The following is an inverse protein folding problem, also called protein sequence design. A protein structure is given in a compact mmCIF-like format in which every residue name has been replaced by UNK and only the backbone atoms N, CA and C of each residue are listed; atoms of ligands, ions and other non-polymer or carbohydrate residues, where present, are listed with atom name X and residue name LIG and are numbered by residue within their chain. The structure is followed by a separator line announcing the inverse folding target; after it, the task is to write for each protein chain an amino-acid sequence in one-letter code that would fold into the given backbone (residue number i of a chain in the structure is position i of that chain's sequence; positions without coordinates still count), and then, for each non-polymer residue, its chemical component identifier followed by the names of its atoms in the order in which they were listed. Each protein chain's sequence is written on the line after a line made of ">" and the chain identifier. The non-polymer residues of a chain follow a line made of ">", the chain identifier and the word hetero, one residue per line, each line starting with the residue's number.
data_IF_524697052032
#
_entry.id   IF_524697052032
#
_cell.length_a   1.000
_cell.length_b   1.000
_cell.length_c   1.000
_cell.angle_alpha   90.00
_cell.angle_beta   90.00
_cell.angle_gamma   90.00
#
_symmetry.space_group_name_H-M   'P 1'
#
loop_
_entity.id
_entity.type
_entity.pdbx_description
1 polymer ?
#
# COMPACT_ATOMS: atom_id res chain seq x y z
N UNK A 1 -11.42 15.57 -16.61
CA UNK A 1 -9.79 16.06 -16.63
C UNK A 1 -9.13 14.73 -17.89
N UNK A 2 -9.28 14.83 -19.36
CA UNK A 2 -8.86 14.36 -20.04
C UNK A 2 -7.38 13.29 -20.09
N UNK A 3 -7.09 14.07 -19.25
CA UNK A 3 -5.24 12.98 -19.40
C UNK A 3 -5.24 12.23 -17.86
N UNK A 4 -6.27 11.85 -17.10
CA UNK A 4 -6.30 11.05 -15.86
C UNK A 4 -7.01 9.93 -15.55
N UNK A 5 -6.27 8.60 -15.34
CA UNK A 5 -7.50 7.30 -15.39
C UNK A 5 -7.07 7.46 -14.12
N UNK A 6 -8.57 6.88 -13.01
CA UNK A 6 -8.96 6.51 -12.06
C UNK A 6 -8.75 5.08 -12.11
N UNK A 7 -8.13 3.97 -11.12
CA UNK A 7 -8.27 2.69 -11.26
C UNK A 7 -8.88 2.05 -9.93
N UNK A 8 -9.37 1.58 -9.91
CA UNK A 8 -10.29 0.97 -8.88
C UNK A 8 -10.14 -0.30 -8.89
N UNK A 9 -9.49 -0.73 -7.80
CA UNK A 9 -9.21 -2.11 -7.74
C UNK A 9 -10.30 -3.13 -6.95
N UNK A 10 -11.03 -3.95 -7.06
CA UNK A 10 -12.56 -4.26 -6.20
C UNK A 10 -12.43 -6.22 -6.02
N UNK A 11 -12.83 -6.45 -4.85
CA UNK A 11 -12.91 -7.68 -4.54
C UNK A 11 -13.74 -7.51 -3.41
N UNK A 12 -14.77 -8.18 -3.42
CA UNK A 12 -16.15 -7.85 -2.44
C UNK A 12 -16.33 -6.95 -1.84
N UNK A 13 -16.18 -5.78 -2.28
CA UNK A 13 -16.61 -4.45 -1.80
C UNK A 13 -18.14 -3.50 -2.18
N UNK A 14 -19.53 -4.09 -2.58
CA UNK A 14 -20.08 -3.68 -2.82
C UNK A 14 -20.94 -2.47 -1.36
N UNK A 15 -20.49 -2.13 -0.21
CA UNK A 15 -20.53 -1.40 0.75
C UNK A 15 -20.07 -0.18 0.37
N UNK A 16 -19.27 -0.14 -0.28
CA UNK A 16 -18.00 1.12 -0.29
C UNK A 16 -17.64 1.23 -1.98
N UNK A 17 -18.17 0.95 -2.41
CA UNK A 17 -17.49 0.65 -4.11
C UNK A 17 -18.60 2.28 -4.88
N UNK A 18 -19.84 2.04 -4.57
CA UNK A 18 -20.40 3.36 -5.00
C UNK A 18 -19.76 4.89 -4.37
N UNK A 19 -19.11 5.29 -3.17
CA UNK A 19 -19.10 6.18 -2.89
C UNK A 19 -17.82 6.35 -3.27
N UNK A 20 -16.48 5.45 -3.66
CA UNK A 20 -15.32 5.58 -3.87
C UNK A 20 -15.51 5.99 -5.23
N UNK A 21 -16.59 5.42 -6.29
CA UNK A 21 -16.39 6.12 -7.29
C UNK A 21 -17.15 7.57 -8.24
N UNK A 22 -18.07 7.45 -7.29
CA UNK A 22 -19.03 8.99 -7.20
C UNK A 22 -17.45 9.82 -7.00
N UNK A 23 -16.69 9.78 -5.68
CA UNK A 23 -15.87 10.66 -5.67
C UNK A 23 -14.99 10.94 -6.82
N UNK A 24 -15.12 10.13 -7.50
CA UNK A 24 -13.92 10.08 -8.93
C UNK A 24 -14.58 10.57 -10.28
N UNK A 25 -16.22 10.26 -10.61
CA UNK A 25 -17.35 10.63 -11.31
C UNK A 25 -17.01 12.58 -11.32
N UNK A 26 -17.12 12.99 -10.35
CA UNK A 26 -17.23 14.56 -10.10
C UNK A 26 -15.91 14.97 -10.88
N UNK A 27 -14.98 14.49 -10.91
CA UNK A 27 -13.58 14.90 -11.54
C UNK A 27 -13.65 14.99 -13.07
N UNK A 28 -14.21 13.83 -14.19
CA UNK A 28 -14.27 14.02 -15.34
C UNK A 28 -13.20 13.23 -15.70
N UNK A 29 -12.33 12.26 -15.09
CA UNK A 29 -11.29 11.69 -15.20
C UNK A 29 -11.75 10.06 -15.46
N UNK A 30 -10.94 9.31 -16.63
CA UNK A 30 -11.23 8.07 -16.93
C UNK A 30 -11.51 7.13 -16.14
N UNK A 31 -12.92 6.58 -15.90
CA UNK A 31 -13.11 5.37 -14.94
C UNK A 31 -12.34 4.12 -15.16
N UNK A 32 -11.30 3.04 -14.58
CA UNK A 32 -11.31 1.87 -15.19
C UNK A 32 -11.63 1.10 -13.54
N UNK A 33 -12.20 0.20 -13.49
CA UNK A 33 -12.67 -0.85 -12.39
C UNK A 33 -12.15 -1.97 -12.57
N UNK A 34 -11.66 -2.09 -11.89
CA UNK A 34 -10.53 -3.79 -12.51
C UNK A 34 -11.23 -4.82 -11.33
N UNK A 35 -12.50 -5.48 -11.18
CA UNK A 35 -12.78 -6.70 -10.61
C UNK A 35 -11.78 -8.05 -10.30
N UNK A 36 -12.00 -7.96 -9.15
CA UNK A 36 -11.02 -9.35 -8.50
C UNK A 36 -12.12 -10.92 -8.37
N UNK A 37 -12.74 -10.66 -9.04
CA UNK A 37 -13.55 -11.92 -8.78
C UNK A 37 -14.93 -11.48 -8.25
N UNK A 38 -15.26 -10.79 -7.74
CA UNK A 38 -16.51 -10.36 -6.58
C UNK A 38 -17.62 -11.26 -6.64
N UNK A 39 -18.49 -11.46 -5.84
CA UNK A 39 -19.40 -12.53 -5.77
C UNK A 39 -20.53 -11.63 -4.56
N UNK A 40 -20.24 -10.60 -4.31
CA UNK A 40 -21.37 -9.92 -3.27
C UNK A 40 -21.90 -8.90 -4.14
N UNK A 41 -22.19 -8.38 -5.26
CA UNK A 41 -23.07 -7.62 -6.12
C UNK A 41 -21.94 -6.10 -6.58
N UNK A 42 -20.82 -6.17 -6.14
CA UNK A 42 -20.24 -5.02 -6.69
C UNK A 42 -19.98 -4.74 -7.58
N UNK A 43 -20.32 -5.85 -8.72
CA UNK A 43 -20.24 -6.04 -10.44
C UNK A 43 -21.74 -4.97 -10.49
N UNK A 44 -22.79 -5.16 -10.09
CA UNK A 44 -24.11 -5.06 -10.15
C UNK A 44 -23.88 -3.70 -9.84
N UNK A 45 -23.66 -3.48 -9.01
CA UNK A 45 -24.16 -1.40 -8.14
C UNK A 45 -22.70 -0.81 -9.38
N UNK A 46 -21.24 -1.44 -9.84
CA UNK A 46 -20.32 -0.74 -10.79
C UNK A 46 -21.94 -0.70 -11.99
N UNK A 47 -21.84 -1.21 -13.04
CA UNK A 47 -22.94 -1.48 -14.14
C UNK A 47 -24.13 -0.80 -14.05
N UNK A 48 -25.28 -0.83 -12.62
CA UNK A 48 -25.77 0.27 -12.63
C UNK A 48 -25.78 1.49 -12.68
N UNK A 49 -25.17 1.78 -11.82
CA UNK A 49 -24.49 3.21 -11.54
C UNK A 49 -23.84 3.98 -11.54
N UNK A 50 -22.71 3.34 -12.60
CA UNK A 50 -21.64 3.63 -13.53
C UNK A 50 -21.33 3.42 -14.82
N UNK A 51 -22.25 3.71 -15.51
CA UNK A 51 -22.24 2.65 -17.04
C UNK A 51 -21.02 3.33 -17.90
N UNK A 52 -20.61 4.68 -17.32
CA UNK A 52 -19.42 5.21 -18.29
C UNK A 52 -18.22 4.44 -17.75
N UNK A 53 -18.14 4.19 -16.52
CA UNK A 53 -16.57 2.89 -16.04
C UNK A 53 -16.45 1.84 -16.95
N UNK A 54 -15.18 1.42 -17.25
CA UNK A 54 -14.56 0.66 -18.36
C UNK A 54 -14.14 -0.58 -16.87
N UNK A 55 -14.98 -1.61 -17.02
CA UNK A 55 -14.78 -2.50 -16.10
C UNK A 55 -13.94 -3.69 -16.97
N UNK A 56 -13.09 -4.32 -16.65
CA UNK A 56 -11.99 -5.28 -16.42
C UNK A 56 -12.34 -6.26 -15.46
N UNK A 57 -12.84 -7.49 -15.79
CA UNK A 57 -12.97 -8.84 -14.78
C UNK A 57 -11.75 -9.31 -15.11
N UNK A 58 -10.96 -9.96 -13.78
CA UNK A 58 -9.99 -10.93 -13.91
C UNK A 58 -9.94 -12.03 -12.67
N UNK A 59 -9.30 -13.26 -12.85
CA UNK A 59 -8.91 -13.82 -11.35
C UNK A 59 -8.53 -13.47 -10.22
N UNK A 60 -8.63 -13.08 -9.18
CA UNK A 60 -7.70 -12.99 -8.19
C UNK A 60 -6.64 -12.97 -8.12
N UNK A 61 -5.62 -12.31 -8.70
CA UNK A 61 -4.27 -12.45 -8.45
C UNK A 61 -3.46 -11.45 -7.50
N UNK A 62 -4.21 -10.96 -6.75
CA UNK A 62 -3.81 -9.80 -5.78
C UNK A 62 -4.18 -8.34 -6.32
N UNK A 63 -3.73 -7.31 -5.52
CA UNK A 63 -3.68 -6.01 -5.52
C UNK A 63 -3.13 -5.25 -6.25
N UNK A 64 -1.98 -6.33 -6.77
CA UNK A 64 -0.78 -5.20 -7.50
C UNK A 64 -1.22 -5.53 -9.39
N UNK A 65 -1.52 -7.16 -9.22
CA UNK A 65 -1.76 -7.30 -10.53
C UNK A 65 -3.57 -7.05 -11.12
N UNK A 66 -4.37 -6.45 -9.97
CA UNK A 66 -5.27 -5.43 -10.42
C UNK A 66 -5.05 -4.28 -11.05
N UNK A 67 -4.20 -3.34 -10.06
CA UNK A 67 -3.77 -2.22 -10.71
C UNK A 67 -2.46 -2.37 -11.60
N UNK A 68 -1.53 -3.42 -12.34
CA UNK A 68 -1.73 -3.41 -13.60
C UNK A 68 -2.51 -3.66 -14.61
N UNK A 69 -3.28 -4.47 -14.51
CA UNK A 69 -4.72 -4.67 -15.47
C UNK A 69 -5.27 -3.64 -15.35
N UNK A 70 -5.92 -2.21 -14.45
CA UNK A 70 -6.00 -1.16 -14.84
C UNK A 70 -4.71 -0.22 -15.52
N UNK A 71 -3.93 0.02 -15.34
CA UNK A 71 -2.96 0.74 -16.11
C UNK A 71 -2.63 0.56 -17.40
N UNK A 72 -2.93 -0.78 -17.48
CA UNK A 72 -3.02 -0.87 -19.36
C UNK A 72 -3.72 -0.78 -20.05
N UNK A 73 -5.30 -0.58 -18.95
CA UNK A 73 -6.13 -0.42 -19.68
C UNK A 73 -6.29 1.12 -20.35
N UNK A 74 -5.80 2.11 -18.75
CA UNK A 74 -5.95 3.44 -18.85
C UNK A 74 -5.41 4.06 -20.14
N UNK A 75 -5.90 5.38 -20.20
CA UNK A 75 -4.91 6.14 -21.63
C UNK A 75 -4.53 7.73 -20.65
N UNK A 76 -4.71 8.32 -19.35
CA UNK A 76 -4.37 9.05 -18.70
C UNK A 76 -2.85 9.33 -18.52
N UNK A 77 -2.16 10.28 -18.82
CA UNK A 77 -0.53 10.73 -18.59
C UNK A 77 -0.69 11.02 -16.67
N UNK A 78 -1.45 10.85 -16.33
CA UNK A 78 -1.16 10.29 -14.48
C UNK A 78 -2.57 8.93 -14.19
N UNK A 79 -2.41 8.10 -13.17
CA UNK A 79 -2.73 6.94 -12.65
C UNK A 79 -3.53 7.67 -11.08
N UNK A 80 -4.46 7.52 -10.72
CA UNK A 80 -5.07 7.87 -9.50
C UNK A 80 -5.43 6.25 -8.97
N UNK A 81 -4.45 5.58 -8.11
CA UNK A 81 -4.98 4.53 -7.62
C UNK A 81 -5.80 4.53 -6.75
N UNK A 82 -7.07 4.11 -6.57
CA UNK A 82 -7.77 4.41 -5.48
C UNK A 82 -8.58 3.19 -4.77
N UNK A 83 -8.09 2.74 -3.56
CA UNK A 83 -9.50 1.65 -2.59
C UNK A 83 -10.60 1.98 -2.85
N UNK A 84 -11.57 0.71 -3.35
CA UNK A 84 -12.78 0.99 -3.11
C UNK A 84 -13.38 0.91 -1.96
N UNK A 85 -12.99 1.42 -0.81
CA UNK A 85 -13.28 1.27 0.19
C UNK A 85 -12.87 3.04 1.06
N UNK A 86 -11.77 3.94 -0.04
CA UNK A 86 -11.57 5.32 -0.54
C UNK A 86 -12.30 6.39 -1.24
N UNK A 87 -12.46 7.78 -1.15
CA UNK A 87 -12.76 8.40 -1.21
C UNK A 87 -12.39 9.97 -1.19
N UNK A 88 -12.32 10.84 -1.97
CA UNK A 88 -11.86 12.04 -2.16
C UNK A 88 -12.27 12.61 -1.44
N UNK A 89 -12.08 13.97 -0.98
CA UNK A 89 -12.74 14.83 -0.81
C UNK A 89 -12.65 15.93 -2.07
N UNK A 90 -13.57 16.97 -1.88
CA UNK A 90 -13.73 18.13 -3.22
C UNK A 90 -12.44 18.66 -3.81
N UNK A 91 -12.11 18.75 -4.62
CA UNK A 91 -11.09 19.53 -5.02
C UNK A 91 -9.54 18.65 -4.90
N UNK A 92 -9.10 17.41 -4.23
CA UNK A 92 -8.56 16.76 -3.68
C UNK A 92 -7.57 15.92 -5.26
N UNK A 93 -8.01 15.95 -6.31
CA UNK A 93 -7.47 15.14 -6.75
C UNK A 93 -6.80 16.07 -8.06
N UNK A 94 -7.58 17.22 -8.00
CA UNK A 94 -6.93 18.06 -8.83
C UNK A 94 -5.60 19.08 -7.59
N UNK A 95 -5.53 19.79 -6.97
CA UNK A 95 -4.35 19.30 -5.94
C UNK A 95 -3.29 18.09 -6.36
N UNK A 96 -3.62 17.65 -6.53
CA UNK A 96 -2.67 16.51 -6.70
C UNK A 96 -1.83 16.44 -7.70
N UNK A 97 -2.41 16.76 -8.84
CA UNK A 97 -2.31 17.13 -10.16
C UNK A 97 -1.80 17.93 -10.50
N UNK A 98 -2.28 19.41 -9.50
CA UNK A 98 -1.56 20.61 -10.00
C UNK A 98 0.06 20.73 -8.89
N UNK A 99 -0.02 19.83 -7.87
CA UNK A 99 1.04 19.46 -7.16
C UNK A 99 1.63 18.68 -8.09
N UNK A 100 1.40 17.80 -8.35
CA UNK A 100 2.47 16.92 -9.80
C UNK A 100 2.69 17.48 -10.47
N UNK A 101 2.09 18.37 -11.45
CA UNK A 101 2.50 19.51 -12.18
C UNK A 101 3.53 20.00 -11.99
N UNK A 102 3.78 20.89 -10.87
CA UNK A 102 4.53 21.31 -10.47
C UNK A 102 6.26 20.72 -10.02
N UNK A 103 5.83 19.64 -10.04
CA UNK A 103 7.13 18.18 -9.03
C UNK A 103 7.56 17.25 -10.20
N UNK A 104 7.53 18.25 -11.25
CA UNK A 104 8.18 17.08 -12.32
C UNK A 104 8.74 16.02 -11.93
N UNK A 105 9.66 16.01 -10.70
CA UNK A 105 10.41 14.85 -10.34
C UNK A 105 9.37 13.72 -9.53
N UNK A 106 8.35 14.14 -9.36
CA UNK A 106 7.23 13.24 -8.31
C UNK A 106 6.76 12.01 -9.33
N UNK A 107 7.15 10.80 -8.95
CA UNK A 107 6.65 9.56 -9.43
C UNK A 107 5.38 9.29 -8.49
N UNK A 108 5.05 9.46 -7.57
CA UNK A 108 4.04 9.12 -6.58
C UNK A 108 4.08 10.64 -5.85
N UNK A 109 2.40 10.52 -5.81
CA UNK A 109 1.88 11.86 -4.70
C UNK A 109 0.65 11.00 -4.12
N UNK A 110 0.36 11.05 -2.83
CA UNK A 110 -0.49 10.19 -1.91
C UNK A 110 -0.92 12.23 -1.12
N UNK A 111 -2.40 11.82 -0.98
CA UNK A 111 -2.77 12.98 0.35
C UNK A 111 -3.15 12.57 1.30
N UNK A 112 -3.23 13.19 2.17
CA UNK A 112 -3.68 13.33 3.80
C UNK A 112 -4.80 12.43 3.73
N UNK A 113 -4.69 11.05 4.57
CA UNK A 113 -5.81 10.10 4.57
C UNK A 113 -6.56 9.91 5.95
N UNK A 114 -7.67 10.45 5.80
CA UNK A 114 -8.58 10.62 6.69
C UNK A 114 -9.01 9.29 7.23
N UNK A 115 -9.54 8.84 8.45
CA UNK A 115 -10.60 7.97 8.83
C UNK A 115 -11.94 7.93 8.46
N UNK A 116 -13.61 7.79 8.63
CA UNK A 116 -14.27 8.19 8.37
C UNK A 116 -14.67 9.11 9.61
N UNK A 117 -14.30 8.97 10.35
CA UNK A 117 -14.69 10.16 11.64
C UNK A 117 -14.04 11.38 11.67
N UNK A 118 -13.07 11.57 10.09
CA UNK A 118 -12.27 12.89 10.32
C UNK A 118 -11.07 12.68 11.51
N UNK A 119 -10.61 11.50 11.60
CA UNK A 119 -8.94 11.44 12.20
C UNK A 119 -8.32 10.97 11.44
N UNK A 120 -7.05 11.72 11.65
CA UNK A 120 -5.80 11.23 10.98
C UNK A 120 -5.53 9.59 10.55
N UNK A 121 -5.65 9.09 9.59
CA UNK A 121 -4.73 7.86 9.14
C UNK A 121 -3.57 8.36 8.85
N UNK A 122 -2.09 7.62 9.46
CA UNK A 122 -1.09 7.87 8.63
C UNK A 122 -0.35 7.20 7.79
N UNK A 123 -0.22 7.92 6.69
CA UNK A 123 0.12 7.54 5.33
C UNK A 123 1.81 7.52 5.28
N UNK A 124 2.59 8.30 5.63
CA UNK A 124 3.69 8.56 5.89
C UNK A 124 4.71 7.75 6.18
N UNK A 125 5.45 6.59 5.62
CA UNK A 125 5.68 5.07 6.01
C UNK A 125 7.27 4.80 5.69
N UNK A 126 8.01 4.25 6.79
CA UNK A 126 9.71 4.24 6.49
C UNK A 126 9.74 2.46 5.91
N UNK A 127 10.66 2.60 5.29
CA UNK A 127 10.93 0.95 4.27
C UNK A 127 11.23 -0.01 5.98
N UNK A 128 11.05 -1.21 5.78
CA UNK A 128 10.78 -1.88 6.78
C UNK A 128 12.64 -2.69 6.71
N UNK A 129 13.23 -2.40 7.97
CA UNK A 129 14.58 -3.02 8.45
C UNK A 129 14.72 -3.82 9.49
N UNK A 130 15.82 -4.47 9.93
CA UNK A 130 15.34 -5.38 10.88
C UNK A 130 15.31 -4.22 12.09
N UNK A 131 16.33 -2.99 12.59
CA UNK A 131 16.21 -2.13 13.39
C UNK A 131 14.72 -1.47 13.51
N UNK A 132 13.96 -0.95 12.51
CA UNK A 132 12.53 -0.76 12.55
C UNK A 132 11.48 -1.24 13.02
N UNK A 133 11.90 -2.77 12.13
CA UNK A 133 10.89 -3.96 12.99
C UNK A 133 10.96 -4.14 14.40
N UNK A 134 12.13 -4.49 15.05
CA UNK A 134 12.91 -4.14 16.41
C UNK A 134 12.15 -3.42 16.92
N UNK A 135 11.87 -2.09 16.36
CA UNK A 135 11.55 -1.01 17.54
C UNK A 135 9.56 -1.05 17.60
N UNK A 136 9.19 -1.61 16.36
CA UNK A 136 7.66 -1.71 16.26
C UNK A 136 7.22 -3.34 17.33
N UNK A 137 7.98 -4.42 17.13
CA UNK A 137 7.63 -5.35 17.73
C UNK A 137 8.03 -5.74 18.86
N UNK A 138 9.13 -5.10 19.65
CA UNK A 138 9.22 -5.20 20.55
C UNK A 138 8.72 -3.68 21.89
N UNK A 139 7.92 -3.01 21.33
CA UNK A 139 7.16 -1.86 21.88
C UNK A 139 8.43 -0.65 22.03
N UNK A 140 9.25 -0.58 21.63
CA UNK A 140 10.48 0.23 21.90
C UNK A 140 10.16 1.91 21.21
N UNK A 141 9.44 2.05 20.58
CA UNK A 141 8.81 3.31 20.32
C UNK A 141 8.12 3.72 20.75
N UNK A 142 7.53 3.14 22.41
CA UNK A 142 6.69 4.15 23.05
C UNK A 142 7.35 4.61 24.19
N UNK A 143 9.02 4.21 24.29
CA UNK A 143 10.45 4.61 24.63
C UNK A 143 10.20 6.53 24.74
N UNK A 144 10.05 6.65 23.10
CA UNK A 144 9.93 8.36 22.42
C UNK A 144 9.15 8.04 21.91
N UNK A 145 8.16 8.30 22.05
CA UNK A 145 6.65 8.47 21.22
C UNK A 145 6.97 9.84 20.17
N UNK A 146 7.56 10.50 19.81
CA UNK A 146 8.05 11.81 19.32
C UNK A 146 9.33 11.38 18.32
N UNK A 147 10.16 10.30 18.19
CA UNK A 147 11.29 10.51 17.76
C UNK A 147 10.73 9.45 16.35
N UNK A 148 11.36 10.50 15.19
CA UNK A 148 11.24 9.02 13.74
C UNK A 148 11.95 8.38 13.43
N UNK A 149 13.50 8.13 14.33
CA UNK A 149 13.91 7.54 14.25
C UNK A 149 13.38 5.73 15.00
N UNK A 150 12.52 5.73 16.30
CA UNK A 150 11.88 4.84 16.77
C UNK A 150 10.79 4.56 16.13
N UNK A 151 10.34 5.72 15.52
CA UNK A 151 8.60 5.66 14.94
C UNK A 151 8.07 5.59 13.57
N UNK A 152 9.24 5.41 12.62
CA UNK A 152 9.37 5.97 11.31
C UNK A 152 8.53 4.37 10.32
N UNK A 153 9.08 3.43 10.82
CA UNK A 153 8.00 1.86 10.23
C UNK A 153 6.33 2.63 9.84
N UNK A 154 5.42 2.99 11.05
CA UNK A 154 4.37 3.79 11.33
C UNK A 154 3.89 4.93 11.11
N UNK A 155 5.27 5.76 10.66
CA UNK A 155 4.88 7.34 9.95
C UNK A 155 4.48 8.15 12.15
N UNK A 156 4.34 7.47 13.27
CA UNK A 156 4.27 8.27 14.31
C UNK A 156 4.90 8.96 14.62
N UNK A 157 5.80 9.61 13.89
CA UNK A 157 6.98 10.62 14.52
C UNK A 157 6.95 11.97 13.61
N UNK A 158 5.71 11.62 12.65
CA UNK A 158 5.24 13.19 11.76
C UNK A 158 3.96 13.07 11.78
N UNK A 159 4.01 14.64 11.55
CA UNK A 159 2.31 15.30 12.26
C UNK A 159 1.40 15.23 11.07
N UNK A 160 1.83 15.43 9.40
CA UNK A 160 1.25 14.74 8.34
C UNK A 160 0.78 16.18 8.01
N UNK A 161 0.99 17.56 8.44
CA UNK A 161 0.82 19.22 8.32
C UNK A 161 1.39 19.72 7.38
N UNK A 162 2.59 19.30 6.77
CA UNK A 162 3.43 19.52 5.62
C UNK A 162 3.87 18.52 4.49
N UNK A 163 4.63 19.09 3.25
CA UNK A 163 4.72 18.59 2.12
C UNK A 163 5.58 17.67 2.72
N UNK A 164 6.07 16.19 2.55
CA UNK A 164 7.20 15.60 2.67
C UNK A 164 7.31 14.50 1.91
N UNK A 165 8.65 14.38 1.20
CA UNK A 165 9.31 13.23 0.80
C UNK A 165 9.04 12.02 1.33
N UNK A 166 8.50 11.15 1.05
CA UNK A 166 8.63 9.84 1.82
C UNK A 166 9.16 8.49 1.55
N UNK A 167 9.73 7.94 2.13
CA UNK A 167 10.00 6.58 1.53
C UNK A 167 8.79 5.77 1.08
N UNK A 168 8.05 5.58 1.56
CA UNK A 168 6.68 5.42 0.92
C UNK A 168 5.16 5.33 1.18
N UNK A 169 4.06 5.56 0.72
CA UNK A 169 2.65 6.08 1.48
C UNK A 169 1.80 4.86 1.17
N UNK A 170 1.10 4.71 2.29
CA UNK A 170 0.29 3.56 2.08
C UNK A 170 -1.05 3.91 0.92
N UNK A 171 -1.01 2.48 0.06
CA UNK A 171 -1.83 2.20 -0.99
C UNK A 171 -3.06 2.23 -1.52
N UNK A 172 -3.86 3.45 -0.38
CA UNK A 172 -5.18 3.62 -0.24
C UNK A 172 -5.83 4.41 -1.15
N UNK A 173 -4.64 5.86 -1.47
CA UNK A 173 -5.14 6.53 -2.51
C UNK A 173 -3.57 7.15 -3.17
N UNK A 174 -3.65 7.19 -4.26
CA UNK A 174 -1.89 7.34 -4.68
C UNK A 174 -1.84 8.22 -6.49
N UNK A 175 -1.61 9.37 -6.47
CA UNK A 175 -1.64 10.08 -7.83
C UNK A 175 -0.04 9.14 -8.44
N UNK A 176 -0.54 8.87 -9.70
CA UNK A 176 1.17 8.06 -9.71
C UNK A 176 1.30 8.61 -11.75
N UNK A 177 2.80 9.02 -11.96
CA UNK A 177 2.53 9.92 -13.26
C UNK A 177 3.20 8.37 -14.41
N UNK A 178 2.61 8.54 -15.43
CA UNK A 178 2.80 7.59 -16.19
C UNK A 178 3.77 6.94 -16.90
N UNK A 179 4.75 8.38 -17.15
CA UNK A 179 6.01 8.56 -17.44
C UNK A 179 7.08 7.93 -16.14
N UNK A 180 7.00 7.94 -15.35
CA UNK A 180 7.42 7.05 -14.01
C UNK A 180 7.44 5.39 -13.80
N UNK A 181 5.88 5.12 -14.14
CA UNK A 181 5.47 3.88 -14.57
C UNK A 181 6.15 3.12 -15.64
N UNK A 182 6.21 3.84 -16.89
CA UNK A 182 6.63 3.59 -17.91
C UNK A 182 8.49 3.38 -18.10
N UNK A 183 8.99 3.83 -17.18
CA UNK A 183 10.36 3.56 -16.70
C UNK A 183 10.65 2.81 -15.61
N UNK A 184 10.01 2.37 -14.98
CA UNK A 184 10.34 1.26 -13.81
C UNK A 184 9.88 0.13 -14.10
N UNK A 185 8.34 0.03 -15.00
CA UNK A 185 7.19 -1.16 -14.80
C UNK A 185 6.26 -0.72 -13.65
N UNK A 186 5.08 -1.60 -13.87
CA UNK A 186 4.13 -1.88 -12.71
C UNK A 186 4.49 -2.52 -11.32
N UNK A 187 3.49 -3.00 -11.05
CA UNK A 187 3.59 -3.62 -9.36
C UNK A 187 4.88 -5.15 -9.68
N UNK A 188 5.03 -5.25 -8.97
CA UNK A 188 5.64 -6.60 -8.98
C UNK A 188 4.35 -7.72 -7.86
N UNK A 189 3.96 -8.77 -9.43
CA UNK A 189 2.76 -9.72 -8.58
C UNK A 189 3.30 -10.69 -8.27
N UNK A 190 4.41 -10.97 -7.63
CA UNK A 190 5.00 -11.61 -6.44
C UNK A 190 4.28 -11.25 -4.97
N UNK A 191 4.24 -9.96 -4.86
CA UNK A 191 3.42 -9.37 -3.62
C UNK A 191 1.34 -9.60 -4.04
N UNK A 192 1.06 -10.67 -3.54
CA UNK A 192 -0.21 -11.14 -3.63
C UNK A 192 -0.94 -9.36 -2.92
N UNK A 193 -0.87 -9.13 -1.25
CA UNK A 193 -1.10 -8.60 -0.97
C UNK A 193 -0.19 -7.90 0.55
N UNK A 194 -0.46 -6.50 0.40
CA UNK A 194 0.63 -6.02 1.51
C UNK A 194 2.21 -5.59 1.47
N UNK A 195 2.50 -4.83 1.02
CA UNK A 195 3.84 -4.42 0.70
C UNK A 195 4.49 -4.23 -0.97
N UNK A 196 3.53 -4.70 -1.64
CA UNK A 196 3.44 -4.59 -3.41
C UNK A 196 3.96 -2.65 -3.21
N UNK A 197 2.95 -1.92 -2.80
CA UNK A 197 3.15 -0.06 -2.36
C UNK A 197 4.61 0.02 -1.97
N UNK A 198 4.97 -0.93 -0.62
CA UNK A 198 6.15 -0.38 -0.45
C UNK A 198 7.55 -0.98 -1.56
N UNK A 199 7.06 -2.01 -2.59
CA UNK A 199 8.22 -2.37 -3.03
C UNK A 199 8.38 -1.28 -4.52
N UNK A 200 6.93 -0.88 -4.83
CA UNK A 200 6.95 -0.25 -5.63
C UNK A 200 7.40 1.13 -5.63
N UNK A 201 7.21 1.77 -4.68
CA UNK A 201 7.74 3.17 -4.24
C UNK A 201 9.36 2.66 -3.89
N UNK A 202 9.78 1.63 -3.75
CA UNK A 202 11.23 1.50 -3.68
C UNK A 202 12.11 1.96 -4.68
N UNK A 203 11.34 1.14 -6.02
CA UNK A 203 12.02 1.28 -7.54
C UNK A 203 11.36 2.76 -7.64
N UNK A 204 10.64 3.28 -7.85
CA UNK A 204 10.72 4.49 -8.34
C UNK A 204 12.02 5.55 -7.41
N UNK A 205 12.03 5.47 -6.40
CA UNK A 205 13.11 5.98 -5.87
C UNK A 205 14.70 5.71 -6.25
N UNK A 206 15.02 4.12 -6.25
CA UNK A 206 16.25 3.60 -7.39
C UNK A 206 16.33 3.91 -8.15
N UNK A 207 14.94 4.54 -9.30
CA UNK A 207 14.99 5.28 -10.67
C UNK A 207 15.42 6.93 -10.31
N UNK A 208 15.57 7.29 -9.42
CA UNK A 208 15.39 8.94 -9.34
C UNK A 208 13.69 9.77 -8.98
N UNK A 209 12.90 8.93 -9.22
CA UNK A 209 11.55 9.51 -8.44
C UNK A 209 11.86 9.82 -7.27
N UNK A 210 10.69 10.53 -6.88
CA UNK A 210 10.52 11.12 -5.29
C UNK A 210 9.37 10.77 -5.77
N UNK A 211 8.80 10.39 -3.72
CA UNK A 211 7.48 9.84 -3.46
C UNK A 211 6.85 10.89 -2.74
N UNK A 212 5.97 11.76 -2.49
CA UNK A 212 5.58 12.95 -1.88
C UNK A 212 4.25 12.45 -0.96
N UNK A 213 4.30 12.90 -0.13
CA UNK A 213 3.13 13.11 0.93
C UNK A 213 2.88 14.64 0.56
N UNK A 214 1.55 14.94 0.34
CA UNK A 214 1.03 16.37 -0.14
C UNK A 214 -0.25 16.51 1.12
N UNK A 215 -0.41 17.38 1.65
CA UNK A 215 -1.48 17.81 3.10
C UNK A 215 -2.65 18.36 3.26
N UNK A 216 -2.56 19.36 1.38
CA UNK A 216 -3.67 19.88 1.45
C UNK A 216 -4.95 19.26 0.34
N UNK A 217 -4.58 17.88 -0.32
CA UNK A 217 -4.98 16.92 -0.78
C UNK A 217 -5.78 16.42 0.08
N UNK A 218 -6.98 15.67 0.29
CA UNK A 218 -7.35 14.83 1.48
C UNK A 218 -8.40 13.75 0.83
N UNK A 219 -8.15 12.87 1.25
CA UNK A 219 -9.13 11.32 1.18
C UNK A 219 -9.21 10.86 2.50
N UNK A 220 -10.63 10.10 2.21
CA UNK A 220 -11.23 9.00 3.28
C UNK A 220 -10.91 7.73 2.98
N UNK A 221 -10.36 6.70 4.04
CA UNK A 221 -10.37 5.72 3.59
C UNK A 221 -10.89 4.58 5.08
N UNK A 222 -11.37 3.61 4.75
CA UNK A 222 -12.00 2.71 5.87
C UNK A 222 -11.46 1.58 6.29
N UNK A 223 -10.51 2.21 7.22
CA UNK A 223 -9.49 1.35 7.92
C UNK A 223 -10.44 -0.11 8.42
N UNK A 224 -9.84 -1.22 7.93
CA UNK A 224 -10.62 -2.41 8.60
C UNK A 224 -11.23 -3.41 7.40
N UNK A 225 -10.91 -3.01 6.86
CA UNK A 225 -11.82 -3.78 5.57
C UNK A 225 -10.83 -5.03 4.95
N UNK A 226 -9.41 -4.05 5.00
CA UNK A 226 -7.89 -5.02 4.99
C UNK A 226 -7.47 -4.98 5.90
N UNK A 227 -7.61 -4.35 7.57
CA UNK A 227 -7.29 -4.58 8.61
C UNK A 227 -7.06 -5.72 9.36
N UNK A 228 -8.27 -6.61 9.15
CA UNK A 228 -8.66 -8.00 9.43
C UNK A 228 -7.50 -9.00 10.30
N UNK A 229 -7.48 -9.04 11.44
CA UNK A 229 -6.07 -9.92 12.20
C UNK A 229 -6.22 -11.39 11.16
N UNK A 230 -6.56 -11.63 10.56
CA UNK A 230 -5.99 -13.02 10.29
C UNK A 230 -5.18 -12.58 8.90
N UNK A 231 -5.39 -11.31 8.09
CA UNK A 231 -4.36 -10.92 7.14
C UNK A 231 -2.99 -10.50 7.91
N UNK A 232 -2.49 -9.99 9.37
CA UNK A 232 -1.73 -10.05 10.16
C UNK A 232 0.00 -10.77 9.16
N UNK A 233 -0.61 -11.89 8.91
CA UNK A 233 0.42 -12.96 8.48
C UNK A 233 0.71 -12.10 6.96
N UNK A 234 -0.20 -12.22 6.29
CA UNK A 234 0.28 -10.99 5.15
C UNK A 234 1.34 -10.01 4.62
N UNK A 235 1.17 -8.87 6.15
CA UNK A 235 1.83 -7.75 6.47
C UNK A 235 2.86 -8.47 7.21
N UNK A 236 3.28 -9.91 7.39
CA UNK A 236 5.11 -9.99 7.81
C UNK A 236 5.57 -10.84 6.85
N UNK A 237 4.84 -11.58 5.66
CA UNK A 237 5.10 -11.97 4.78
C UNK A 237 6.25 -10.90 3.68
N UNK A 238 5.07 -9.78 3.14
CA UNK A 238 5.34 -9.00 2.46
C UNK A 238 6.67 -8.24 2.73
N UNK A 239 6.71 -8.17 4.56
CA UNK A 239 7.97 -7.36 4.75
C UNK A 239 9.06 -8.34 4.55
N UNK A 240 9.23 -9.78 4.96
CA UNK A 240 10.16 -10.49 4.61
C UNK A 240 10.04 -10.57 2.99
N UNK A 241 9.37 -10.14 1.80
CA UNK A 241 9.58 -10.68 0.81
C UNK A 241 10.32 -9.75 0.05
N UNK A 242 10.00 -8.22 0.50
CA UNK A 242 10.54 -6.89 0.42
C UNK A 242 12.09 -7.11 0.64
N UNK A 243 12.63 -7.56 1.95
CA UNK A 243 14.09 -7.19 2.79
C UNK A 243 14.97 -8.75 1.58
N UNK A 244 14.07 -9.40 1.13
CA UNK A 244 14.55 -10.53 0.29
C UNK A 244 15.43 -10.16 -0.80
N UNK A 245 13.86 -9.63 -1.58
CA UNK A 245 14.19 -8.65 -3.37
C UNK A 245 14.81 -7.63 -2.81
N UNK A 246 15.35 -7.09 -2.17
CA UNK A 246 16.03 -5.72 -1.80
C UNK A 246 16.99 -6.06 -1.35
N UNK A 247 17.24 -6.86 -0.02
CA UNK A 247 18.36 -6.62 1.21
C UNK A 247 19.05 -7.89 1.08
N UNK A 248 18.78 -8.78 0.43
CA UNK A 248 18.81 -10.14 0.32
C UNK A 248 18.67 -11.42 1.65
N UNK A 249 19.11 -12.50 1.54
CA UNK A 249 18.34 -13.54 2.56
C UNK A 249 19.00 -13.39 3.74
N UNK A 250 20.27 -13.02 3.91
CA UNK A 250 20.76 -12.58 5.64
C UNK A 250 19.47 -11.59 6.00
N UNK A 251 19.40 -10.62 5.24
CA UNK A 251 18.81 -9.33 6.03
C UNK A 251 17.14 -9.73 6.40
N UNK A 252 16.89 -10.55 5.20
CA UNK A 252 15.32 -11.01 5.44
C UNK A 252 15.19 -12.12 7.06
N UNK A 253 16.13 -13.13 6.64
CA UNK A 253 16.66 -14.34 8.20
C UNK A 253 16.60 -13.55 9.36
N UNK A 254 17.65 -12.04 9.06
CA UNK A 254 17.48 -10.79 10.48
C UNK A 254 16.05 -10.74 11.51
N UNK A 255 15.69 -10.30 10.03
CA UNK A 255 14.20 -9.96 10.29
C UNK A 255 13.35 -10.56 10.57
N UNK A 256 13.40 -11.66 10.02
CA UNK A 256 12.59 -12.75 10.37
C UNK A 256 12.57 -13.13 11.81
N UNK A 257 13.73 -13.39 12.44
CA UNK A 257 13.82 -13.81 13.74
C UNK A 257 13.30 -12.82 14.73
N UNK A 258 13.75 -11.58 14.43
CA UNK A 258 13.35 -10.31 15.57
C UNK A 258 11.89 -10.34 15.35
N UNK A 259 11.39 -10.76 14.38
CA UNK A 259 9.52 -10.52 14.04
C UNK A 259 9.07 -11.97 14.83
N UNK A 260 9.58 -12.91 14.81
CA UNK A 260 9.40 -14.27 15.83
C UNK A 260 9.35 -13.80 17.13
N UNK A 261 10.51 -13.63 17.85
CA UNK A 261 10.89 -13.12 18.81
C UNK A 261 9.59 -12.17 19.54
N UNK A 262 9.48 -10.80 18.36
CA UNK A 262 8.78 -9.58 18.96
C UNK A 262 7.37 -10.34 19.06
N UNK A 263 6.77 -11.09 17.87
CA UNK A 263 5.58 -11.32 18.14
C UNK A 263 5.22 -13.11 19.35
N UNK A 264 6.45 -13.61 19.52
CA UNK A 264 6.43 -14.58 21.23
C UNK A 264 5.63 -13.64 22.22
N UNK A 265 6.42 -12.61 22.32
CA UNK A 265 6.15 -11.79 23.69
C UNK A 265 4.77 -11.05 23.00
N UNK A 266 4.54 -10.65 22.28
CA UNK A 266 2.94 -9.87 22.05
C UNK A 266 2.07 -11.31 22.17
N UNK A 267 2.40 -12.11 21.69
CA UNK A 267 1.32 -12.99 22.09
C UNK A 267 1.20 -13.82 23.40
N UNK A 268 2.41 -13.36 24.45
CA UNK A 268 1.94 -13.43 25.68
C UNK A 268 0.91 -12.81 26.68
N UNK A 269 1.50 -11.51 26.12
CA UNK A 269 0.86 -10.09 26.26
C UNK A 269 -0.64 -9.55 25.82
N UNK A 270 -1.10 -10.16 24.84
CA UNK A 270 -2.12 -9.91 24.52
C UNK A 270 -2.99 -10.92 24.24
N UNK A 271 -4.46 -11.03 24.45
CA UNK A 271 -5.57 -11.86 24.44
C UNK A 271 -6.54 -11.52 23.39
N UNK A 272 -7.67 -12.57 23.25
CA UNK A 272 -8.80 -12.25 22.28
C UNK A 272 -7.76 -12.18 20.96
N UNK A 273 -8.80 -12.08 20.02
CA UNK A 273 -8.38 -12.48 18.35
C UNK A 273 -7.17 -11.70 18.32
N UNK A 274 -6.43 -10.52 18.88
CA UNK A 274 -5.49 -9.92 18.48
C UNK A 274 -3.87 -10.93 19.44
N UNK A 275 -4.44 -11.47 19.63
CA UNK A 275 -3.20 -12.57 20.81
C UNK A 275 -3.20 -13.76 19.74
N UNK A 276 -4.22 -14.50 19.16
CA UNK A 276 -4.38 -15.83 18.58
C UNK A 276 -3.62 -15.66 17.07
N UNK A 277 -3.65 -13.94 16.46
CA UNK A 277 -2.95 -13.76 15.15
C UNK A 277 -1.60 -13.36 15.53
N UNK A 278 -1.25 -13.13 17.25
CA UNK A 278 0.51 -12.80 17.16
C UNK A 278 0.92 -14.75 17.37
N UNK A 279 0.44 -14.95 18.27
CA UNK A 279 0.94 -16.52 18.25
C UNK A 279 1.03 -17.75 16.77
N UNK A 280 -0.44 -17.07 15.91
CA UNK A 280 -0.69 -17.84 14.94
C UNK A 280 0.98 -17.45 13.98
N UNK A 281 0.76 -15.92 13.62
CA UNK A 281 2.48 -15.55 12.94
C UNK A 281 3.23 -15.87 13.37
N UNK A 282 3.73 -15.99 14.96
CA UNK A 282 4.83 -16.63 15.23
C UNK A 282 5.10 -18.00 14.91
N UNK A 283 4.12 -19.07 15.06
CA UNK A 283 4.18 -20.47 14.62
C UNK A 283 4.54 -20.44 13.27
N UNK A 284 3.45 -19.68 11.99
CA UNK A 284 4.25 -19.62 11.27
C UNK A 284 5.84 -18.88 10.29
N UNK A 285 5.88 -18.03 11.57
CA UNK A 285 7.46 -17.85 11.58
C UNK A 285 8.41 -18.76 11.56
N UNK A 286 7.97 -19.34 12.76
CA UNK A 286 9.11 -20.43 13.34
C UNK A 286 8.87 -21.93 12.93
N UNK A 287 7.96 -22.15 11.69
CA UNK A 287 8.05 -23.46 10.72
C UNK A 287 9.22 -23.57 9.86
N UNK A 288 9.55 -24.40 9.34
CA UNK A 288 10.60 -24.91 8.25
C UNK A 288 10.28 -24.46 6.83
N UNK A 289 8.85 -24.25 6.95
CA UNK A 289 8.46 -23.41 5.51
C UNK A 289 8.71 -22.03 4.84
N UNK A 290 9.13 -20.97 6.17
CA UNK A 290 9.33 -19.95 5.99
C UNK A 290 10.96 -19.53 4.94
N UNK A 291 12.02 -19.86 5.50
CA UNK A 291 12.97 -20.63 4.70
C UNK A 291 13.23 -21.19 3.86
N UNK A 292 12.41 -21.85 3.06
CA UNK A 292 12.28 -22.26 1.60
C UNK A 292 11.14 -21.15 0.87
N UNK A 293 10.42 -20.65 1.42
CA UNK A 293 9.77 -19.41 0.95
C UNK A 293 10.53 -18.23 0.53
N UNK A 294 11.59 -17.83 1.64
CA UNK A 294 12.58 -17.16 1.21
C UNK A 294 13.66 -17.33 0.07
N UNK A 295 13.83 -18.80 -0.22
CA UNK A 295 15.02 -18.99 -0.84
C UNK A 295 14.34 -19.14 -2.28
N UNK A 296 13.03 -19.33 -2.76
CA UNK A 296 12.01 -19.96 -3.59
C UNK A 296 12.20 -17.92 -4.54
N UNK A 297 12.06 -16.90 -3.65
CA UNK A 297 11.67 -15.94 -3.64
C UNK A 297 12.72 -15.18 -5.17
N UNK A 298 12.73 -14.72 -6.03
CA UNK A 298 13.43 -13.97 -6.83
C UNK A 298 14.36 -12.75 -6.28
N UNK A 299 15.81 -13.07 -6.33
CA UNK A 299 16.49 -11.50 -5.50
C UNK A 299 15.57 -10.38 -6.58
N UNK A 300 15.46 -9.10 -6.61
CA UNK A 300 15.86 -7.79 -7.25
C UNK A 300 16.98 -7.42 -7.39
N UNK A 301 17.57 -6.82 -8.93
CA UNK A 301 18.54 -5.76 -9.06
C UNK A 301 19.69 -5.93 -8.02
N UNK A 302 19.41 -4.95 -6.81
CA UNK A 302 20.28 -4.60 -5.82
C UNK A 302 20.38 -5.12 -5.02
N UNK A 303 20.16 -6.33 -5.19
CA UNK A 303 20.44 -7.29 -3.78
C UNK A 303 21.66 -8.74 -4.50
N UNK A 304 21.82 -8.45 -5.75
CA UNK A 304 23.29 -9.16 -6.30
C UNK A 304 24.69 -8.38 -6.39
N UNK A 305 24.52 -7.05 -6.18
CA UNK A 305 25.53 -6.94 -5.96
C UNK A 305 26.26 -6.15 -4.53
N UNK A 306 25.41 -7.08 -3.62
CA UNK A 306 25.86 -7.15 -2.26
C UNK A 306 26.29 -8.43 -1.81
N UNK A 307 26.92 -9.56 -2.96
CA UNK A 307 26.96 -10.91 -2.26
C UNK A 307 28.34 -11.05 -2.20
#
# INVERSE_FOLDING_TARGET
>A
MADLSAIVVTYNAAPWIERSLESVRETGAEMIVVDNGSTDGTLDVVRERFPEARVVEQENRGFGAGNNAGMRAASGRYFLLLNPDAWLTEGALEDLVAFADEHPEAGVVGPRLLNPDGSLQRSVRGYPTPWRLATEYFFLRKLAPHSEALNALFGAGFDHKSVREADYLFGACLLVRREAVDSIGGFDEQFFLMSEEVDWCYRFRQAGWKVFFYPDAEAYHVVGASLNPARFKDVVRGHLQFLRKHRGIRVAERARRVMLWGLRVRGLLFRGERGHAYRDAARWLGSGRVPSLLESMRPGPSAERSG
#
